data_IF_272146710314
#
_entry.id   IF_272146710314
#
_cell.length_a   1.000
_cell.length_b   1.000
_cell.length_c   1.000
_cell.angle_alpha   90.00
_cell.angle_beta   90.00
_cell.angle_gamma   90.00
#
_symmetry.space_group_name_H-M   'P 1'
#
loop_
_entity.id
_entity.type
_entity.pdbx_description
1 polymer ?
#
# COMPACT_ATOMS: atom_id res chain seq x y z
N UNK A 1 -12.91 -5.90 -17.93
CA UNK A 1 -12.35 -4.07 -17.68
C UNK A 1 -10.93 -4.68 -18.57
N UNK A 2 -10.36 -3.77 -19.62
CA UNK A 2 -9.55 -4.00 -20.26
C UNK A 2 -8.33 -3.17 -19.96
N UNK A 3 -7.32 -3.26 -19.63
CA UNK A 3 -6.13 -2.46 -19.25
C UNK A 3 -5.78 -2.05 -20.49
N UNK A 4 -5.44 -0.58 -20.53
CA UNK A 4 -4.31 -0.02 -21.54
C UNK A 4 -3.31 0.07 -21.73
N UNK A 5 -2.59 0.22 -22.60
CA UNK A 5 -1.27 -0.27 -23.42
C UNK A 5 -0.22 0.37 -21.56
N UNK A 6 -0.44 1.38 -21.30
CA UNK A 6 0.32 2.20 -20.47
C UNK A 6 0.43 0.63 -19.16
N UNK A 7 -0.72 0.75 -18.77
CA UNK A 7 -1.07 0.12 -17.61
C UNK A 7 -0.27 -1.37 -17.56
N UNK A 8 -0.45 -1.67 -18.46
CA UNK A 8 -0.13 -3.57 -18.78
C UNK A 8 1.11 -3.52 -18.70
N UNK A 9 2.08 -2.06 -19.33
CA UNK A 9 3.43 -2.32 -19.89
C UNK A 9 4.06 -2.29 -18.50
N UNK A 10 3.48 -0.92 -17.63
CA UNK A 10 3.65 -0.35 -16.04
C UNK A 10 3.28 -2.12 -15.23
N UNK A 11 2.67 -2.72 -15.13
CA UNK A 11 2.56 -4.00 -14.50
C UNK A 11 3.53 -5.05 -15.25
N UNK A 12 3.95 -5.12 -15.62
CA UNK A 12 5.08 -6.07 -16.37
C UNK A 12 6.40 -5.51 -16.17
N UNK A 13 7.08 -4.19 -16.45
CA UNK A 13 8.02 -3.96 -16.95
C UNK A 13 8.66 -3.11 -15.37
N UNK A 14 8.06 -3.27 -14.13
CA UNK A 14 8.39 -2.66 -12.79
C UNK A 14 9.82 -3.37 -12.19
N UNK A 15 10.09 -4.62 -12.93
CA UNK A 15 11.57 -5.29 -12.52
C UNK A 15 11.37 -5.49 -10.76
N UNK A 16 12.33 -6.01 -10.35
CA UNK A 16 13.08 -5.96 -8.89
C UNK A 16 12.92 -4.50 -8.10
N UNK A 17 12.96 -4.66 -7.38
CA UNK A 17 13.29 -3.42 -5.63
C UNK A 17 11.83 -2.92 -5.71
N UNK A 18 11.38 -1.42 -4.97
CA UNK A 18 10.97 -0.60 -4.49
C UNK A 18 9.97 -0.46 -5.58
N UNK A 19 8.74 0.23 -5.81
CA UNK A 19 7.57 1.03 -6.64
C UNK A 19 6.75 1.44 -6.15
N UNK A 20 6.79 3.04 -6.66
CA UNK A 20 5.81 3.95 -5.65
C UNK A 20 5.10 4.42 -7.09
N UNK A 21 3.08 3.79 -6.97
CA UNK A 21 2.14 4.27 -8.28
C UNK A 21 1.68 5.40 -7.25
N UNK A 22 1.58 7.06 -8.01
CA UNK A 22 0.84 8.03 -7.37
C UNK A 22 -0.10 7.46 -8.53
N UNK A 23 -1.62 8.13 -8.23
CA UNK A 23 -2.66 8.66 -9.20
C UNK A 23 -3.71 9.31 -8.52
N UNK A 24 -4.71 9.60 -8.95
CA UNK A 24 -5.86 10.27 -9.10
C UNK A 24 -6.68 8.99 -8.21
N UNK A 25 -8.28 8.95 -7.79
CA UNK A 25 -9.14 8.43 -7.83
C UNK A 25 -9.45 7.72 -9.41
N UNK A 26 -9.62 5.88 -9.35
CA UNK A 26 -9.93 5.94 -10.76
C UNK A 26 -9.01 5.82 -11.73
N UNK A 27 -7.37 5.95 -11.38
CA UNK A 27 -6.56 5.81 -12.72
C UNK A 27 -6.14 4.52 -12.95
N UNK A 28 -6.63 3.31 -12.29
CA UNK A 28 -6.60 2.27 -12.81
C UNK A 28 -5.35 1.41 -11.47
N UNK A 29 -5.34 1.95 -10.77
CA UNK A 29 -3.93 1.41 -9.29
C UNK A 29 -4.21 0.03 -9.38
N UNK A 30 -5.63 0.05 -8.89
CA UNK A 30 -5.57 -1.75 -8.06
C UNK A 30 -5.81 -2.66 -9.02
N UNK A 31 -6.10 -2.07 -10.49
CA UNK A 31 -5.85 -3.04 -11.83
C UNK A 31 -4.30 -3.04 -11.56
N UNK A 32 -3.53 -2.10 -12.05
CA UNK A 32 -2.02 -2.39 -12.37
C UNK A 32 -1.13 -3.53 -11.17
N UNK A 33 -2.39 -3.92 -9.69
CA UNK A 33 -1.97 -4.55 -8.65
C UNK A 33 -1.90 -5.77 -8.82
N UNK A 34 -3.34 -6.24 -9.37
CA UNK A 34 -3.48 -7.39 -9.77
C UNK A 34 -2.86 -7.85 -10.99
N UNK A 35 -2.85 -7.49 -11.64
CA UNK A 35 -1.60 -7.63 -12.95
C UNK A 35 -0.15 -8.19 -12.71
N UNK A 36 0.53 -7.17 -11.42
CA UNK A 36 1.46 -7.23 -11.05
C UNK A 36 1.32 -8.68 -10.02
N UNK A 37 0.59 -8.85 -9.33
CA UNK A 37 0.61 -10.01 -8.73
C UNK A 37 0.25 -11.15 -9.65
N UNK A 38 -0.18 -11.53 -10.87
CA UNK A 38 -0.65 -12.33 -11.61
C UNK A 38 1.40 -12.55 -12.03
N UNK A 39 1.85 -11.77 -12.49
CA UNK A 39 3.72 -11.53 -12.91
C UNK A 39 4.09 -12.65 -12.00
N UNK A 40 4.00 -11.68 -10.73
CA UNK A 40 5.14 -11.85 -9.68
C UNK A 40 4.89 -13.71 -9.49
N UNK A 41 3.73 -14.02 -9.25
CA UNK A 41 2.63 -15.43 -8.76
C UNK A 41 3.26 -16.33 -10.14
N UNK A 42 4.25 -16.39 -11.43
CA UNK A 42 4.99 -16.88 -12.26
C UNK A 42 6.07 -17.34 -11.65
N UNK A 43 6.84 -16.47 -10.73
CA UNK A 43 8.32 -16.32 -10.60
C UNK A 43 8.60 -16.37 -8.70
N UNK A 44 7.81 -16.11 -7.90
CA UNK A 44 7.90 -16.10 -6.72
C UNK A 44 7.63 -17.59 -6.58
N UNK A 45 9.06 -18.39 -5.69
CA UNK A 45 8.87 -19.35 -4.74
C UNK A 45 8.15 -18.74 -3.47
N UNK A 46 8.10 -17.85 -2.46
CA UNK A 46 7.69 -17.53 -1.56
C UNK A 46 6.18 -16.74 -1.91
N UNK A 47 5.29 -17.08 -0.52
CA UNK A 47 4.05 -16.28 -1.17
C UNK A 47 3.96 -14.34 -1.21
N UNK A 48 3.17 -13.89 -1.84
CA UNK A 48 3.03 -12.83 -2.13
C UNK A 48 2.36 -12.08 -1.35
N UNK A 49 2.62 -11.08 -0.50
CA UNK A 49 1.40 -10.55 0.18
C UNK A 49 1.12 -9.30 0.24
N UNK A 50 -0.18 -9.08 -0.25
CA UNK A 50 -1.03 -7.83 -0.44
C UNK A 50 -1.77 -7.39 0.32
N UNK A 51 -1.38 -5.85 1.40
CA UNK A 51 -1.99 -5.65 2.01
C UNK A 51 -3.09 -4.71 2.07
N UNK A 52 -4.00 -4.17 2.23
CA UNK A 52 -5.28 -3.48 1.94
C UNK A 52 -5.93 -3.29 3.08
N UNK A 53 -6.04 -1.73 3.08
CA UNK A 53 -7.40 -1.27 3.75
C UNK A 53 -9.37 -1.08 3.45
N UNK A 54 -9.33 -1.58 2.14
CA UNK A 54 -10.82 -1.71 1.83
C UNK A 54 -11.11 -2.78 1.78
N UNK A 55 -12.22 -3.05 2.31
CA UNK A 55 -12.34 -4.98 2.39
C UNK A 55 -13.39 -4.92 1.54
N UNK A 56 -13.90 -3.98 0.58
CA UNK A 56 -14.81 -4.46 -0.94
C UNK A 56 -13.85 -4.01 -1.92
N UNK A 57 -12.93 -3.81 -2.02
CA UNK A 57 -11.72 -3.48 -2.83
C UNK A 57 -10.90 -5.16 -2.80
N UNK A 58 -11.02 -5.41 -1.58
CA UNK A 58 -10.08 -7.19 -1.56
C UNK A 58 -10.72 -8.18 -1.72
N UNK A 59 -12.46 -8.20 -1.76
CA UNK A 59 -13.26 -8.78 -2.07
C UNK A 59 -13.04 -9.54 -3.78
N UNK A 60 -12.52 -8.11 -4.51
CA UNK A 60 -12.82 -7.95 -5.58
C UNK A 60 -11.35 -8.65 -6.63
N UNK A 61 -10.07 -8.45 -5.55
CA UNK A 61 -9.03 -9.05 -6.18
C UNK A 61 -8.97 -10.39 -5.93
N UNK A 62 -9.40 -11.01 -4.73
CA UNK A 62 -9.41 -12.06 -4.74
C UNK A 62 -10.33 -13.04 -5.39
N UNK A 63 -11.58 -12.51 -5.88
CA UNK A 63 -12.59 -13.42 -6.94
C UNK A 63 -11.47 -13.08 -8.33
N UNK A 64 -11.33 -12.12 -8.76
CA UNK A 64 -9.67 -11.82 -9.47
C UNK A 64 -8.51 -13.11 -9.83
N UNK A 65 -7.85 -12.63 -8.90
CA UNK A 65 -7.22 -13.77 -8.83
C UNK A 65 -7.65 -15.62 -8.51
N UNK A 66 -8.50 -15.56 -7.92
CA UNK A 66 -9.26 -17.27 -8.00
C UNK A 66 -9.78 -17.27 -9.25
N UNK A 67 -10.09 -16.64 -10.32
CA UNK A 67 -10.22 -16.92 -11.69
C UNK A 67 -8.96 -16.95 -12.73
N UNK A 68 -7.84 -16.07 -11.55
CA UNK A 68 -6.38 -16.65 -12.27
C UNK A 68 -5.87 -17.87 -12.05
N UNK A 69 -6.47 -18.80 -10.82
CA UNK A 69 -5.54 -19.61 -10.46
C UNK A 69 -4.40 -19.38 -9.48
N UNK A 70 -4.54 -18.54 -8.97
CA UNK A 70 -2.82 -17.69 -7.92
C UNK A 70 -3.42 -17.84 -6.77
N UNK A 71 -4.33 -17.88 -6.44
CA UNK A 71 -5.60 -17.89 -4.82
C UNK A 71 -3.82 -18.60 -4.06
N UNK A 72 -3.51 -19.63 -4.03
CA UNK A 72 -2.69 -20.14 -3.11
C UNK A 72 -0.77 -19.42 -3.10
N UNK A 73 -0.54 -18.69 -3.77
CA UNK A 73 0.08 -18.24 -4.35
C UNK A 73 0.20 -16.60 -3.54
N UNK A 74 -1.22 -16.06 -3.96
CA UNK A 74 -1.24 -14.52 -3.09
C UNK A 74 -1.98 -14.37 -1.87
N UNK A 75 -1.48 -14.17 -0.86
CA UNK A 75 -2.07 -14.10 0.61
C UNK A 75 -2.49 -12.10 0.05
N UNK A 76 -4.21 -11.94 0.34
CA UNK A 76 -4.83 -10.90 0.46
C UNK A 76 -5.13 -10.57 1.44
N UNK A 77 -4.84 -9.98 2.59
CA UNK A 77 -4.98 -9.07 3.99
C UNK A 77 -5.25 -7.58 4.09
N UNK A 78 -6.49 -7.47 5.23
CA UNK A 78 -6.46 -6.51 5.84
C UNK A 78 -5.59 -6.00 6.75
N UNK A 79 -5.01 -4.91 6.81
CA UNK A 79 -3.47 -4.80 7.52
C UNK A 79 -3.30 -5.67 9.05
N UNK A 80 -4.43 -5.32 9.55
CA UNK A 80 -4.99 -5.56 11.36
C UNK A 80 -5.03 -6.71 11.37
N UNK A 81 -5.86 -7.51 10.27
CA UNK A 81 -5.81 -8.83 10.22
C UNK A 81 -5.21 -9.99 9.61
N UNK A 82 -3.58 -9.46 9.42
CA UNK A 82 -2.62 -9.85 9.48
C UNK A 82 -1.56 -10.05 10.20
N UNK A 83 -1.66 -8.61 11.05
CA UNK A 83 -1.34 -9.21 12.37
C UNK A 83 -1.59 -9.44 13.11
N UNK A 84 -2.83 -9.99 13.12
CA UNK A 84 -3.81 -11.03 14.46
C UNK A 84 -3.07 -12.22 13.79
N UNK A 85 -3.28 -13.25 12.35
CA UNK A 85 -2.79 -13.94 12.10
C UNK A 85 -1.40 -14.65 11.85
N UNK A 86 -0.75 -13.46 12.16
CA UNK A 86 0.53 -13.58 12.35
C UNK A 86 0.83 -13.68 13.49
N UNK A 87 0.08 -13.15 14.20
CA UNK A 87 0.18 -13.82 15.95
C UNK A 87 -0.11 -15.05 16.52
N UNK A 88 -1.43 -15.64 15.68
CA UNK A 88 -1.72 -16.86 15.80
C UNK A 88 -0.61 -17.73 15.29
N UNK A 89 -0.44 -17.31 14.18
CA UNK A 89 0.75 -18.45 13.23
C UNK A 89 1.97 -18.93 14.20
N UNK A 90 2.70 -18.00 14.79
CA UNK A 90 3.39 -18.32 15.54
C UNK A 90 3.48 -18.23 16.91
N UNK A 91 2.08 -18.44 17.43
CA UNK A 91 1.59 -18.64 18.36
C UNK A 91 2.21 -17.48 20.03
N UNK A 92 1.78 -16.45 19.66
CA UNK A 92 2.37 -14.98 20.51
C UNK A 92 0.64 -14.49 21.06
N UNK A 93 0.66 -14.37 22.27
CA UNK A 93 -0.05 -13.47 23.05
C UNK A 93 -0.02 -12.30 22.78
N UNK A 94 -1.09 -11.64 23.00
CA UNK A 94 -1.22 -10.32 22.60
C UNK A 94 -1.37 -9.61 23.88
N UNK A 95 -0.31 -8.46 23.97
CA UNK A 95 0.43 -7.71 25.05
C UNK A 95 -1.12 -7.47 25.95
N UNK A 96 -1.21 -7.62 27.36
CA UNK A 96 -2.15 -7.17 28.01
C UNK A 96 -2.35 -5.47 28.34
N UNK A 97 -3.51 -4.95 28.47
CA UNK A 97 -4.04 -3.81 28.61
C UNK A 97 -3.31 -3.67 29.92
N UNK A 98 -2.27 -3.00 30.56
CA UNK A 98 -2.36 -2.34 31.97
C UNK A 98 -2.33 -1.04 31.84
N UNK A 99 -2.70 -0.59 31.04
CA UNK A 99 -2.59 0.96 31.40
C UNK A 99 -4.03 1.86 32.16
N UNK A 100 -3.98 3.20 32.40
CA UNK A 100 -5.76 3.66 32.51
C UNK A 100 -6.48 4.05 31.62
N UNK A 101 -5.64 4.11 30.45
CA UNK A 101 -6.67 3.77 29.29
C UNK A 101 -6.64 3.28 28.31
N UNK A 102 -8.11 2.29 28.35
CA UNK A 102 -8.02 0.81 27.68
C UNK A 102 -7.90 1.62 25.84
N UNK A 103 -6.60 0.30 25.58
CA UNK A 103 -5.30 0.81 23.76
C UNK A 103 -7.14 -0.04 23.10
N UNK A 104 -7.26 0.28 22.57
CA UNK A 104 -7.76 -1.04 21.29
C UNK A 104 -6.97 -2.32 21.21
N UNK A 105 -7.81 -3.78 21.09
CA UNK A 105 -6.99 -4.59 20.78
C UNK A 105 -6.38 -4.92 19.29
N UNK A 106 -6.20 -4.03 18.07
CA UNK A 106 -6.37 -4.23 17.07
C UNK A 106 -4.87 -3.26 17.19
N UNK A 107 -5.37 -1.83 18.29
CA UNK A 107 -3.49 -1.00 17.84
C UNK A 107 -2.29 -2.23 18.68
N UNK A 108 -2.68 -2.64 20.25
CA UNK A 108 -2.36 -3.78 20.32
C UNK A 108 -1.79 -5.10 20.11
N UNK A 109 -2.44 -5.50 19.10
CA UNK A 109 -2.25 -6.50 18.00
C UNK A 109 -0.78 -6.19 17.08
N UNK A 110 -1.21 -4.67 16.75
CA UNK A 110 0.38 -4.28 15.92
C UNK A 110 1.50 -4.35 16.78
N UNK A 111 1.35 -3.41 17.94
CA UNK A 111 2.54 -3.38 18.83
C UNK A 111 3.49 -4.53 18.99
N UNK A 112 2.52 -5.55 19.52
CA UNK A 112 2.93 -6.86 19.92
C UNK A 112 3.95 -7.69 18.88
N UNK A 113 3.13 -7.46 17.42
CA UNK A 113 3.71 -7.99 16.24
C UNK A 113 5.21 -7.39 16.10
N UNK A 114 5.26 -6.14 16.34
CA UNK A 114 6.31 -5.13 16.14
C UNK A 114 7.28 -5.88 16.98
N UNK A 115 6.93 -5.84 18.44
CA UNK A 115 8.03 -6.34 19.33
C UNK A 115 8.32 -7.85 19.20
N UNK A 116 7.54 -8.44 18.77
CA UNK A 116 7.53 -10.16 17.98
C UNK A 116 8.23 -10.23 17.25
N UNK A 117 8.59 -9.45 16.10
CA UNK A 117 9.68 -9.52 14.85
C UNK A 117 11.26 -9.10 15.41
N UNK A 118 10.96 -8.10 16.34
CA UNK A 118 12.65 -7.47 16.63
C UNK A 118 12.93 -8.69 17.58
N UNK A 119 11.95 -9.67 18.42
CA UNK A 119 12.75 -10.14 19.34
C UNK A 119 12.40 -11.75 18.55
N UNK A 120 12.66 -11.63 17.36
CA UNK A 120 12.80 -12.59 16.69
C UNK A 120 11.91 -13.98 16.55
N UNK A 121 10.42 -13.90 17.11
CA UNK A 121 9.33 -14.90 17.67
C UNK A 121 8.73 -14.92 16.30
N UNK A 122 8.51 -13.84 15.31
CA UNK A 122 7.84 -13.74 14.24
C UNK A 122 8.80 -13.62 13.40
N UNK A 123 9.47 -14.25 12.54
CA UNK A 123 10.58 -14.62 11.05
C UNK A 123 10.05 -13.32 10.41
N UNK A 124 11.20 -12.46 9.86
CA UNK A 124 11.40 -11.77 8.98
C UNK A 124 11.41 -12.73 6.91
N UNK A 125 11.43 -11.99 6.40
CA UNK A 125 11.39 -12.55 4.69
C UNK A 125 10.30 -13.46 4.40
N UNK A 126 9.13 -13.64 5.02
CA UNK A 126 8.49 -14.39 4.87
C UNK A 126 7.88 -14.67 3.77
N UNK A 127 8.04 -13.35 2.47
CA UNK A 127 7.04 -12.96 1.34
C UNK A 127 8.04 -12.81 0.37
N UNK A 128 7.87 -13.53 -0.98
CA UNK A 128 8.94 -13.11 -2.03
C UNK A 128 8.65 -11.55 -2.63
N UNK A 129 7.30 -10.93 -2.23
CA UNK A 129 6.86 -9.48 -2.77
C UNK A 129 6.23 -9.16 -1.85
N UNK A 130 5.50 -7.62 -1.40
CA UNK A 130 4.66 -6.83 -1.00
C UNK A 130 4.22 -6.30 -1.60
N UNK A 131 2.82 -6.12 -2.05
CA UNK A 131 1.90 -5.10 -2.65
C UNK A 131 0.80 -4.47 -1.39
N UNK A 132 1.26 -2.90 -1.78
CA UNK A 132 0.39 -2.38 -0.64
C UNK A 132 -1.18 -1.14 -1.23
N UNK A 133 -1.64 -1.51 -1.31
CA UNK A 133 -3.10 -0.49 -1.82
C UNK A 133 -3.11 0.27 -0.47
N UNK A 134 -3.35 1.63 -0.59
CA UNK A 134 -3.97 2.75 -0.38
C UNK A 134 -2.80 3.56 0.47
N UNK A 135 -1.44 3.32 0.07
CA UNK A 135 -0.55 3.38 1.47
C UNK A 135 -0.83 4.71 1.98
N UNK A 136 -1.60 5.54 1.93
CA UNK A 136 -1.95 6.75 2.74
C UNK A 136 -2.49 6.18 4.00
N UNK A 137 -2.85 5.27 4.00
CA UNK A 137 -3.34 5.18 5.57
C UNK A 137 -2.57 4.02 6.34
N UNK A 138 -1.38 4.19 5.95
CA UNK A 138 -0.17 3.24 6.92
C UNK A 138 0.16 4.42 7.77
N UNK A 139 0.58 4.18 8.44
CA UNK A 139 1.25 4.28 9.26
C UNK A 139 3.21 4.25 9.22
N UNK A 140 4.15 5.03 9.55
CA UNK A 140 5.40 4.86 9.83
C UNK A 140 5.96 3.51 10.06
N UNK A 141 5.38 3.10 11.58
CA UNK A 141 5.78 1.88 12.27
C UNK A 141 5.34 0.63 11.58
N UNK A 142 4.00 0.65 10.89
CA UNK A 142 3.26 -0.45 9.72
C UNK A 142 3.97 -0.49 8.81
N UNK A 143 4.43 0.53 7.78
CA UNK A 143 4.96 -0.01 6.92
C UNK A 143 6.75 -0.01 6.86
N UNK A 144 7.30 0.07 7.84
CA UNK A 144 8.89 -0.33 9.01
C UNK A 144 8.81 -1.78 8.69
N UNK A 145 7.41 -2.26 9.86
CA UNK A 145 6.71 -3.54 9.94
C UNK A 145 6.91 -4.49 8.72
N UNK A 146 6.07 -4.08 7.77
CA UNK A 146 5.88 -5.30 6.44
C UNK A 146 7.17 -4.59 5.67
N UNK A 147 7.86 -4.18 5.74
CA UNK A 147 8.93 -4.03 4.83
C UNK A 147 9.64 -4.98 5.29
N UNK A 148 10.22 -5.31 6.43
CA UNK A 148 10.98 -6.24 7.01
C UNK A 148 10.40 -7.84 6.30
N UNK A 149 9.15 -7.94 6.22
CA UNK A 149 8.76 -9.07 5.83
C UNK A 149 9.13 -9.47 4.42
N UNK A 150 9.48 -8.73 3.23
CA UNK A 150 10.13 -8.86 2.30
C UNK A 150 11.45 -9.81 2.09
N UNK A 151 11.46 -10.81 1.25
CA UNK A 151 12.69 -11.67 1.09
C UNK A 151 13.64 -10.54 0.63
N UNK A 152 14.99 -10.61 1.18
CA UNK A 152 16.03 -9.65 0.51
C UNK A 152 16.81 -9.73 -0.66
N UNK A 153 16.41 -10.88 -1.15
CA UNK A 153 16.91 -11.60 -2.02
C UNK A 153 16.63 -10.87 -3.53
N UNK A 154 14.84 -10.60 -3.48
CA UNK A 154 14.16 -10.42 -4.51
C UNK A 154 13.47 -8.83 -4.03
N UNK A 155 13.77 -8.39 -3.05
CA UNK A 155 13.42 -6.78 -2.26
C UNK A 155 12.49 -6.23 -3.14
N UNK A 156 11.08 -7.04 -3.63
CA UNK A 156 9.87 -6.84 -4.39
C UNK A 156 8.55 -6.29 -3.78
N UNK A 157 8.83 -4.85 -4.03
CA UNK A 157 7.66 -3.85 -2.98
C UNK A 157 6.89 -2.85 -3.99
N UNK A 158 5.96 -2.98 -3.86
CA UNK A 158 4.50 -2.25 -4.78
C UNK A 158 4.20 -0.97 -3.69
N UNK A 159 3.93 -0.02 -3.38
CA UNK A 159 3.45 0.63 -2.86
C UNK A 159 2.36 2.09 -3.76
N UNK A 160 0.83 1.28 -3.90
CA UNK A 160 0.18 2.64 -4.48
C UNK A 160 -0.54 3.43 -3.42
N UNK A 161 -0.54 4.86 -3.81
CA UNK A 161 -0.89 6.02 -3.54
C UNK A 161 -2.12 6.92 -3.98
N UNK A 162 -2.73 7.49 -3.06
CA UNK A 162 -3.87 8.32 -3.60
C UNK A 162 -3.55 9.87 -3.10
N UNK A 163 -2.67 10.78 -3.62
CA UNK A 163 -2.59 12.08 -3.22
C UNK A 163 -4.17 12.85 -2.86
N UNK A 164 -5.16 12.50 -3.38
CA UNK A 164 -6.54 13.35 -3.16
C UNK A 164 -6.79 13.08 -1.95
N UNK A 165 -6.87 11.74 -1.45
CA UNK A 165 -7.32 11.06 -0.32
C UNK A 165 -6.34 11.77 1.32
N UNK A 166 -5.08 11.76 0.56
CA UNK A 166 -4.39 12.20 1.52
C UNK A 166 -4.76 13.72 2.47
N UNK A 167 -5.34 14.56 1.13
CA UNK A 167 -5.70 16.13 1.55
C UNK A 167 -7.46 16.45 3.10
N UNK A 168 -7.64 14.90 2.54
CA UNK A 168 -9.27 15.28 3.25
C UNK A 168 -8.68 14.65 4.50
N UNK A 169 -7.84 13.94 5.27
CA UNK A 169 -7.32 13.70 6.22
C UNK A 169 -7.22 15.19 7.36
N UNK A 170 -6.41 16.37 6.52
CA UNK A 170 -5.90 17.03 7.18
C UNK A 170 -7.07 18.06 7.50
N UNK A 171 -8.54 17.79 7.50
CA UNK A 171 -9.37 18.92 7.59
C UNK A 171 -10.29 18.42 9.53
N UNK A 172 -9.72 16.99 9.88
CA UNK A 172 -10.02 16.95 11.10
C UNK A 172 -10.04 16.29 12.08
N UNK A 173 -8.77 15.94 12.51
CA UNK A 173 -7.93 15.74 13.63
C UNK A 173 -6.08 15.75 13.46
N UNK A 174 -5.76 16.46 13.72
CA UNK A 174 -4.13 16.66 14.14
C UNK A 174 -3.23 15.86 12.77
N UNK A 175 -2.72 16.83 12.35
CA UNK A 175 -1.42 16.74 11.10
C UNK A 175 -0.75 15.39 11.41
N UNK A 176 -1.36 14.40 10.31
CA UNK A 176 -0.04 13.25 9.97
C UNK A 176 -0.46 13.98 8.10
N UNK A 177 0.52 14.52 7.64
CA UNK A 177 1.39 14.20 6.57
C UNK A 177 2.16 13.10 6.52
N UNK A 178 2.57 12.50 5.53
CA UNK A 178 4.10 11.17 5.68
C UNK A 178 4.85 12.31 6.59
N UNK A 179 4.72 12.35 8.04
CA UNK A 179 6.03 12.89 8.95
C UNK A 179 7.41 12.33 8.48
N UNK A 180 7.28 11.04 7.25
CA UNK A 180 8.49 10.48 7.21
C UNK A 180 8.98 10.34 5.76
N UNK A 181 10.41 10.37 5.37
CA UNK A 181 10.12 9.79 4.03
C UNK A 181 10.19 8.37 3.75
N UNK A 182 10.16 7.77 2.74
CA UNK A 182 9.56 6.65 2.72
C UNK A 182 10.98 5.61 2.24
N UNK A 183 12.20 6.73 2.12
CA UNK A 183 13.22 5.64 2.95
C UNK A 183 13.53 5.55 4.18
N UNK A 184 12.89 6.28 5.11
CA UNK A 184 12.99 5.97 6.77
C UNK A 184 11.99 5.40 7.22
N UNK A 185 11.42 4.44 6.48
CA UNK A 185 10.37 3.26 6.69
C UNK A 185 10.87 2.20 5.75
N UNK A 186 11.93 2.10 5.17
CA UNK A 186 12.63 0.63 4.29
C UNK A 186 12.43 0.81 3.18
N UNK A 187 11.21 1.82 2.34
CA UNK A 187 10.83 2.03 0.69
C UNK A 187 12.33 2.58 0.18
N UNK A 188 13.08 1.93 -0.72
CA UNK A 188 13.91 2.51 -1.37
C UNK A 188 13.31 3.01 -2.81
N UNK A 189 12.64 4.00 -3.11
CA UNK A 189 11.82 4.45 -4.48
C UNK A 189 12.02 5.16 -5.11
N UNK A 190 13.88 5.69 -4.90
CA UNK A 190 14.54 6.96 -4.90
C UNK A 190 14.46 6.52 -7.10
N UNK A 191 13.68 7.64 -7.47
CA UNK A 191 13.90 7.09 -8.77
C UNK A 191 12.83 6.39 -10.01
N UNK A 192 11.89 5.49 -9.13
CA UNK A 192 10.89 4.37 -9.39
C UNK A 192 10.06 4.60 -8.86
N UNK A 193 9.01 6.30 -8.91
CA UNK A 193 7.91 6.66 -8.57
C UNK A 193 7.55 6.90 -10.12
N UNK A 194 6.29 6.62 -10.39
CA UNK A 194 5.02 6.59 -11.31
C UNK A 194 3.91 7.07 -10.95
N UNK A 195 3.95 8.86 -12.01
CA UNK A 195 2.35 8.95 -11.80
C UNK A 195 1.33 8.71 -12.97
N UNK A 196 0.19 8.19 -12.34
CA UNK A 196 -0.66 7.78 -13.49
C UNK A 196 -2.15 9.22 -13.58
N UNK A 197 -1.88 10.13 -14.79
CA UNK A 197 -2.45 11.08 -14.90
C UNK A 197 -3.78 11.08 -15.50
N UNK A 198 -3.98 9.57 -15.87
CA UNK A 198 -5.47 9.75 -16.50
C UNK A 198 -6.27 9.17 -15.69
N UNK A 199 -7.62 9.26 -15.86
CA UNK A 199 -8.78 9.29 -14.30
C UNK A 199 -9.75 8.14 -15.82
N UNK A 200 -9.90 6.81 -15.43
CA UNK A 200 -10.90 5.82 -16.54
C UNK A 200 -12.51 5.77 -15.66
N UNK A 201 -12.58 6.57 -14.83
CA UNK A 201 -13.94 6.37 -13.77
C UNK A 201 -15.12 7.59 -14.10
N UNK A 202 -14.06 8.92 -14.03
CA UNK A 202 -14.77 10.09 -14.48
C UNK A 202 -14.64 10.82 -15.25
N UNK A 203 -15.63 11.67 -15.57
CA UNK A 203 -16.09 12.70 -17.27
C UNK A 203 -14.94 13.86 -16.87
N UNK A 204 -14.20 14.46 -17.68
CA UNK A 204 -13.86 15.18 -17.62
C UNK A 204 -14.29 16.96 -16.74
N UNK A 205 -15.35 16.83 -16.92
CA UNK A 205 -15.98 17.70 -16.30
C UNK A 205 -16.23 17.41 -14.54
N UNK A 206 -16.55 16.05 -14.23
CA UNK A 206 -16.23 16.02 -13.06
C UNK A 206 -15.41 15.94 -12.27
N UNK A 207 -13.49 15.63 -13.10
CA UNK A 207 -12.52 16.30 -12.61
C UNK A 207 -12.03 17.08 -12.67
N UNK A 208 -12.68 18.92 -13.28
CA UNK A 208 -12.05 19.87 -13.66
C UNK A 208 -13.35 20.43 -12.23
N UNK A 209 -14.37 20.05 -12.42
CA UNK A 209 -15.12 20.65 -10.88
C UNK A 209 -13.92 20.24 -9.53
N UNK A 210 -13.98 18.68 -9.47
CA UNK A 210 -13.10 18.50 -8.47
C UNK A 210 -11.80 18.70 -7.98
N UNK A 211 -10.64 19.49 -9.07
CA UNK A 211 -9.53 19.88 -9.04
C UNK A 211 -9.70 21.12 -8.84
N UNK A 212 -10.65 21.67 -9.84
CA UNK A 212 -10.77 23.78 -9.37
C UNK A 212 -11.41 23.53 -7.35
N UNK A 213 -11.97 22.64 -7.07
CA UNK A 213 -12.53 22.79 -5.24
C UNK A 213 -11.80 22.38 -5.09
N UNK A 214 -10.52 21.97 -4.83
CA UNK A 214 -9.51 21.36 -4.31
C UNK A 214 -8.05 22.08 -4.94
N UNK A 215 -7.82 23.05 -5.33
CA UNK A 215 -7.00 23.92 -6.03
C UNK A 215 -6.08 24.71 -4.81
N UNK A 216 -7.20 25.64 -4.18
CA UNK A 216 -6.84 26.27 -2.93
C UNK A 216 -5.85 25.36 -1.56
N UNK A 217 -6.53 24.12 -1.80
CA UNK A 217 -5.69 23.34 -0.57
C UNK A 217 -4.74 22.40 -0.80
N UNK A 218 -4.12 22.77 -2.41
CA UNK A 218 -3.30 22.18 -2.78
C UNK A 218 -1.99 22.81 -2.83
N UNK A 219 -2.09 24.13 -3.28
CA UNK A 219 -0.93 25.45 -3.44
C UNK A 219 0.22 25.35 -2.15
N UNK A 220 -0.48 24.88 -1.18
CA UNK A 220 0.67 24.53 0.63
C UNK A 220 1.60 24.33 0.60
N UNK A 221 1.79 23.01 -0.26
CA UNK A 221 3.17 22.36 -0.26
C UNK A 221 4.31 22.62 -0.26
N UNK A 222 5.16 22.29 0.70
CA UNK A 222 6.69 22.58 0.02
C UNK A 222 7.22 21.99 -0.80
N UNK A 223 8.12 21.78 -1.76
CA UNK A 223 9.13 21.06 -2.44
C UNK A 223 10.15 20.08 -1.53
N UNK A 224 9.69 19.28 -1.25
CA UNK A 224 10.77 18.13 -0.97
C UNK A 224 10.91 16.94 -1.81
N UNK A 225 12.56 16.74 -2.28
CA UNK A 225 12.60 15.77 -3.30
C UNK A 225 12.09 14.35 -3.98
N UNK A 226 11.14 14.01 -2.27
CA UNK A 226 10.43 12.98 -2.13
C UNK A 226 8.86 13.32 -1.43
N UNK A 227 8.73 14.58 -2.11
CA UNK A 227 7.17 14.99 -2.15
C UNK A 227 6.57 14.17 -3.16
N UNK A 228 5.39 13.98 -2.96
CA UNK A 228 3.78 13.52 -3.58
C UNK A 228 3.65 14.52 -4.40
N UNK A 229 4.09 15.26 -6.21
CA UNK A 229 3.92 16.40 -6.50
C UNK A 229 2.14 16.14 -6.79
N UNK A 230 1.64 16.76 -6.41
CA UNK A 230 0.08 16.98 -7.16
C UNK A 230 0.14 17.04 -8.38
N UNK A 231 -0.40 16.17 -9.23
CA UNK A 231 -0.37 16.57 -10.72
C UNK A 231 -2.19 16.86 -11.29
N UNK A 232 -1.89 18.06 -11.63
CA UNK A 232 -3.56 18.16 -12.23
C UNK A 232 -3.58 17.07 -12.98
N UNK A 233 -5.04 15.72 -13.30
CA UNK A 233 -5.34 15.38 -14.58
C UNK A 233 -4.89 16.18 -16.06
N UNK A 234 -4.14 15.10 -16.73
CA UNK A 234 -4.27 15.63 -18.07
C UNK A 234 -5.39 15.12 -18.86
N UNK A 235 -6.01 15.90 -19.06
CA UNK A 235 -7.35 15.84 -19.75
C UNK A 235 -7.33 15.82 -21.26
#
# INVERSE_FOLDING_TARGET
KIMDVQQEQLARSMGAGHRVIHGVAGSGKTLILGFRCLHLAQFSRKPILVLWFNIALAARLRSFLAEKGITEKVQVYHFHHWCGEQLKTYHVDVQEDSGEKSVPIWERQVTTVIDAVEKEQIPRAQYGALLIDEGHDFEADWLKLVTQMIDPEKDSLLLLYDDAQSIYKKKGRNKKELDFSLSSVGIQARGRTTVLKMNYRNTRQILNFAYNFSKDFIQERPSDEDAIALIAPEM
#
